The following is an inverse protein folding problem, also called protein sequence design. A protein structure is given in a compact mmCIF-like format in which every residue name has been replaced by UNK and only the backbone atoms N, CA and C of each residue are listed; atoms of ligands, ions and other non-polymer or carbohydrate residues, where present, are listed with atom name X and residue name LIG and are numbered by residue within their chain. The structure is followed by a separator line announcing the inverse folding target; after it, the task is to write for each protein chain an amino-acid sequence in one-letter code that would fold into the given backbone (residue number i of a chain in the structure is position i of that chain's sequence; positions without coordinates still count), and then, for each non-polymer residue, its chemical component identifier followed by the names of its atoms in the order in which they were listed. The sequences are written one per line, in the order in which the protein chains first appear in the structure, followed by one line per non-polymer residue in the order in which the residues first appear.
data_IF_582616310095
#
_entry.id   IF_582616310095
#
_cell.length_a   1.000
_cell.length_b   1.000
_cell.length_c   1.000
_cell.angle_alpha   90.00
_cell.angle_beta   90.00
_cell.angle_gamma   90.00
#
_symmetry.space_group_name_H-M   'P 1'
#
loop_
_entity.id
_entity.type
_entity.pdbx_description
1 polymer ?
#
# COMPACT_ATOMS: atom_id res chain seq x y z
N UNK A 1 35.77 -9.25 -4.05
CA UNK A 1 34.80 -10.54 -3.77
C UNK A 1 33.33 -10.25 -4.09
N UNK A 2 33.05 -11.15 -5.01
CA UNK A 2 31.95 -10.86 -6.05
C UNK A 2 30.53 -11.70 -5.17
N UNK A 3 29.71 -10.56 -4.13
CA UNK A 3 28.48 -11.53 -4.03
C UNK A 3 27.78 -12.25 -5.45
N UNK A 4 27.65 -13.40 -5.45
CA UNK A 4 26.68 -14.42 -6.46
C UNK A 4 25.41 -12.57 -6.40
N UNK A 5 25.35 -11.66 -6.79
CA UNK A 5 24.05 -11.41 -7.23
C UNK A 5 23.04 -11.94 -8.05
N UNK A 6 21.89 -12.43 -7.67
CA UNK A 6 21.37 -13.04 -8.61
C UNK A 6 20.36 -12.15 -9.32
N UNK A 7 21.51 -11.60 -10.57
CA UNK A 7 20.97 -10.92 -11.39
C UNK A 7 20.14 -11.21 -12.58
N UNK A 8 20.14 -12.14 -13.08
CA UNK A 8 19.95 -13.60 -14.39
C UNK A 8 18.13 -13.56 -14.05
N UNK A 9 17.32 -13.62 -15.03
CA UNK A 9 15.49 -13.82 -15.28
C UNK A 9 15.86 -15.52 -14.92
N UNK A 10 14.86 -16.34 -14.29
CA UNK A 10 14.51 -17.62 -13.86
C UNK A 10 14.80 -18.69 -15.18
N UNK A 11 14.11 -18.00 -15.97
CA UNK A 11 14.07 -18.40 -17.49
C UNK A 11 15.77 -18.75 -17.99
N UNK A 12 16.75 -18.03 -17.89
CA UNK A 12 17.97 -18.09 -18.47
C UNK A 12 18.84 -19.28 -17.19
N UNK A 13 18.61 -19.97 -16.23
CA UNK A 13 19.26 -20.67 -15.54
C UNK A 13 19.49 -21.95 -15.59
N UNK A 14 20.27 -22.29 -15.67
CA UNK A 14 20.83 -24.04 -15.95
C UNK A 14 21.42 -24.71 -14.72
N UNK A 15 21.35 -25.74 -14.99
CA UNK A 15 22.18 -26.46 -13.82
C UNK A 15 23.28 -25.65 -12.98
N UNK A 16 24.52 -25.15 -14.10
CA UNK A 16 25.72 -24.43 -13.91
C UNK A 16 25.16 -23.08 -12.82
N UNK A 17 23.94 -22.35 -12.79
CA UNK A 17 23.44 -22.02 -11.90
C UNK A 17 23.72 -22.19 -10.29
N UNK A 18 22.88 -23.22 -10.61
CA UNK A 18 22.34 -24.07 -9.39
C UNK A 18 23.80 -24.76 -8.59
N UNK A 19 24.77 -25.03 -9.55
CA UNK A 19 26.07 -25.50 -8.90
C UNK A 19 27.12 -24.33 -8.22
N UNK A 20 26.71 -23.24 -9.08
CA UNK A 20 27.18 -21.79 -8.28
C UNK A 20 26.85 -21.62 -7.14
N UNK A 21 25.13 -21.59 -6.84
CA UNK A 21 24.37 -21.25 -5.72
C UNK A 21 25.16 -22.54 -4.56
N UNK A 22 24.91 -23.60 -5.40
CA UNK A 22 25.85 -24.62 -3.97
C UNK A 22 26.74 -24.77 -3.16
N UNK A 23 27.90 -24.06 -4.71
CA UNK A 23 29.46 -23.78 -4.01
C UNK A 23 29.37 -22.47 -3.21
N UNK A 24 28.40 -21.58 -3.26
CA UNK A 24 28.76 -20.52 -2.74
C UNK A 24 28.33 -20.57 -0.96
N UNK A 25 29.60 -20.59 0.10
CA UNK A 25 29.27 -20.15 1.17
C UNK A 25 28.40 -19.42 2.23
N UNK A 26 28.02 -18.55 1.27
CA UNK A 26 26.58 -17.58 1.68
C UNK A 26 25.48 -17.63 1.00
N UNK A 27 25.21 -18.96 0.92
CA UNK A 27 24.37 -19.48 0.25
C UNK A 27 22.49 -19.59 1.04
N UNK A 28 22.77 -18.50 1.84
CA UNK A 28 21.32 -18.88 2.98
C UNK A 28 20.29 -17.83 2.38
N UNK A 29 19.38 -18.33 2.82
CA UNK A 29 17.90 -17.42 2.29
C UNK A 29 17.72 -16.08 2.62
N UNK A 30 17.64 -15.38 1.99
CA UNK A 30 17.84 -13.69 1.87
C UNK A 30 16.66 -13.01 1.62
N UNK A 31 17.15 -11.62 1.57
CA UNK A 31 16.11 -11.12 0.91
C UNK A 31 14.99 -11.34 -0.57
N UNK A 32 16.11 -11.91 -1.18
CA UNK A 32 15.55 -12.12 -2.79
C UNK A 32 15.49 -13.48 -2.99
N UNK A 33 16.02 -14.74 -2.03
CA UNK A 33 15.70 -16.26 -2.26
C UNK A 33 15.21 -16.80 -0.97
N UNK A 34 14.52 -17.98 -1.81
CA UNK A 34 13.64 -18.90 -0.65
C UNK A 34 13.91 -20.27 -1.09
N UNK A 35 14.15 -21.24 -0.64
CA UNK A 35 15.06 -22.21 -0.81
C UNK A 35 13.67 -23.21 -0.50
N UNK A 36 12.92 -24.29 -1.00
CA UNK A 36 12.06 -25.43 -0.54
C UNK A 36 12.08 -26.92 -1.38
N UNK A 37 12.68 -27.84 -0.10
CA UNK A 37 12.97 -29.26 -0.42
C UNK A 37 11.73 -29.63 -1.64
N UNK A 38 10.65 -29.37 -0.94
CA UNK A 38 8.97 -29.93 -1.55
C UNK A 38 8.13 -28.69 -1.23
N UNK A 39 6.98 -28.79 -2.02
CA UNK A 39 5.84 -28.09 -1.86
C UNK A 39 4.76 -28.83 -0.35
N UNK A 40 4.72 -28.42 0.39
CA UNK A 40 4.00 -28.80 1.58
C UNK A 40 2.61 -28.75 1.50
N UNK A 41 1.60 -28.46 0.55
CA UNK A 41 0.53 -28.39 0.26
C UNK A 41 -0.38 -27.01 1.14
N UNK A 42 0.63 -26.61 1.70
CA UNK A 42 0.55 -24.98 2.48
C UNK A 42 0.14 -24.15 2.05
N UNK A 43 -1.06 -23.30 1.25
CA UNK A 43 -1.53 -22.46 0.42
C UNK A 43 -1.08 -20.94 0.54
N UNK A 44 -1.64 -21.57 2.10
CA UNK A 44 -1.22 -19.98 3.04
C UNK A 44 0.13 -19.37 2.93
N UNK A 45 0.93 -20.44 3.36
CA UNK A 45 2.85 -20.11 3.42
C UNK A 45 2.75 -19.65 2.28
N UNK A 46 2.84 -20.59 0.97
CA UNK A 46 2.74 -20.19 -0.34
C UNK A 46 2.33 -18.62 -0.92
N UNK A 47 1.11 -18.35 -0.65
CA UNK A 47 0.73 -17.01 -0.58
C UNK A 47 1.61 -15.89 -0.07
N UNK A 48 2.30 -16.38 1.57
CA UNK A 48 3.03 -15.49 2.34
C UNK A 48 4.31 -15.30 1.52
N UNK A 49 4.96 -16.32 1.04
CA UNK A 49 6.09 -16.22 0.53
C UNK A 49 5.76 -15.31 -1.17
N UNK A 50 5.25 -15.49 -1.34
CA UNK A 50 4.81 -14.61 -3.22
C UNK A 50 4.64 -13.10 -2.53
N UNK A 51 3.67 -12.68 -1.74
CA UNK A 51 3.35 -11.51 -1.15
C UNK A 51 4.81 -10.50 -0.66
N UNK A 52 5.58 -11.52 -0.09
CA UNK A 52 6.22 -10.51 0.83
C UNK A 52 7.45 -10.59 -0.09
N UNK A 53 7.73 -11.12 -1.03
CA UNK A 53 8.84 -10.94 -1.99
C UNK A 53 7.97 -9.63 -2.87
N UNK A 54 6.97 -10.13 -3.35
CA UNK A 54 6.13 -9.00 -4.20
C UNK A 54 6.17 -7.67 -3.68
N UNK A 55 5.82 -7.05 -2.18
CA UNK A 55 5.99 -6.38 -1.52
C UNK A 55 7.45 -5.75 -1.44
N UNK A 56 8.64 -6.66 -1.35
CA UNK A 56 9.83 -5.79 -1.46
C UNK A 56 10.21 -4.76 -2.43
N UNK A 57 11.35 -4.38 -2.41
CA UNK A 57 12.21 -3.48 -3.26
C UNK A 57 12.74 -4.38 -4.75
N UNK A 58 13.09 -5.72 -4.54
CA UNK A 58 13.58 -6.18 -5.21
C UNK A 58 12.99 -7.65 -5.86
N UNK A 59 11.89 -8.09 -5.39
CA UNK A 59 11.08 -8.82 -5.96
C UNK A 59 12.04 -10.23 -4.84
N UNK A 60 11.69 -11.58 -5.55
CA UNK A 60 12.73 -12.45 -5.11
C UNK A 60 12.61 -13.96 -6.42
N UNK A 61 13.28 -14.99 -5.54
CA UNK A 61 13.01 -16.27 -6.23
C UNK A 61 12.66 -17.73 -5.16
N UNK A 62 11.87 -18.38 -5.69
CA UNK A 62 11.44 -19.84 -5.07
C UNK A 62 12.04 -20.68 -5.79
N UNK A 63 13.11 -21.47 -4.95
CA UNK A 63 13.66 -22.84 -5.47
C UNK A 63 13.25 -23.97 -5.25
N UNK A 64 12.27 -24.83 -5.69
CA UNK A 64 11.57 -25.97 -5.38
C UNK A 64 12.66 -27.06 -5.81
N UNK A 65 13.12 -27.96 -4.70
CA UNK A 65 13.65 -29.06 -4.68
C UNK A 65 15.10 -29.05 -4.47
N UNK A 66 15.23 -28.09 -3.14
CA UNK A 66 16.34 -27.78 -3.28
C UNK A 66 16.16 -27.64 -1.48
N UNK A 67 16.95 -28.30 -0.40
CA UNK A 67 16.90 -28.45 1.01
C UNK A 67 18.23 -27.33 1.31
N UNK A 68 17.51 -26.50 2.67
CA UNK A 68 18.23 -25.36 2.67
C UNK A 68 19.49 -25.91 3.70
N UNK A 69 19.35 -26.42 4.73
CA UNK A 69 20.14 -26.73 5.99
C UNK A 69 20.01 -28.32 6.29
N UNK A 70 21.33 -29.46 5.63
CA UNK A 70 22.26 -28.73 5.12
C UNK A 70 21.87 -28.13 3.42
N UNK A 71 22.76 -27.49 2.79
CA UNK A 71 22.42 -26.94 1.14
C UNK A 71 22.35 -28.13 0.34
N UNK A 72 21.51 -28.77 -0.43
CA UNK A 72 21.88 -30.04 -1.00
C UNK A 72 20.42 -29.57 -2.20
N UNK A 73 21.07 -29.62 -3.43
CA UNK A 73 20.07 -29.78 -4.62
C UNK A 73 19.53 -31.51 -4.83
N UNK A 74 18.27 -31.62 -4.99
CA UNK A 74 17.88 -33.23 -4.71
C UNK A 74 16.90 -33.12 -5.93
N UNK A 75 16.55 -31.93 -6.53
CA UNK A 75 15.36 -31.97 -7.49
C UNK A 75 14.49 -33.06 -7.31
N UNK A 76 13.65 -32.65 -8.63
CA UNK A 76 12.19 -33.69 -8.66
C UNK A 76 12.19 -34.03 -9.74
N UNK A 77 10.65 -34.75 -9.92
CA UNK A 77 10.05 -34.88 -11.23
C UNK A 77 9.59 -34.29 -12.41
N UNK A 78 9.82 -34.70 -13.59
CA UNK A 78 8.64 -33.62 -14.36
C UNK A 78 7.60 -33.75 -14.15
N UNK A 79 7.05 -34.85 -13.76
CA UNK A 79 5.67 -34.85 -13.54
C UNK A 79 5.02 -34.14 -11.82
N UNK A 80 5.79 -33.75 -11.04
CA UNK A 80 5.82 -32.72 -9.45
C UNK A 80 6.20 -32.05 -10.04
N UNK A 81 7.03 -31.21 -11.30
CA UNK A 81 6.98 -29.89 -11.72
C UNK A 81 5.65 -29.40 -12.18
N UNK A 82 5.24 -30.52 -13.24
CA UNK A 82 3.89 -30.19 -13.55
C UNK A 82 2.85 -30.40 -12.78
N UNK A 83 2.33 -30.98 -11.61
CA UNK A 83 1.85 -30.74 -11.07
C UNK A 83 1.83 -29.28 -9.62
N UNK A 84 3.01 -29.08 -9.86
CA UNK A 84 3.29 -27.62 -8.91
C UNK A 84 3.26 -26.46 -9.23
N UNK A 85 3.58 -26.47 -10.73
CA UNK A 85 3.09 -24.89 -11.89
C UNK A 85 1.71 -24.85 -11.59
N UNK A 86 1.01 -26.02 -11.70
CA UNK A 86 -0.79 -25.63 -11.99
C UNK A 86 -1.21 -25.49 -10.58
N UNK A 87 -0.60 -25.88 -9.62
CA UNK A 87 -0.96 -25.49 -8.39
C UNK A 87 -0.54 -24.20 -7.84
N UNK A 88 0.57 -23.72 -8.36
CA UNK A 88 1.39 -22.65 -7.78
C UNK A 88 0.05 -21.50 -8.33
N UNK A 89 -0.03 -21.09 -10.06
CA UNK A 89 -0.54 -20.85 -10.72
C UNK A 89 -2.05 -20.96 -10.19
N UNK A 90 -2.89 -21.71 -9.38
CA UNK A 90 -4.34 -21.85 -8.66
C UNK A 90 -4.30 -20.69 -7.72
N UNK A 91 -2.90 -21.05 -6.82
CA UNK A 91 -3.09 -20.31 -5.71
C UNK A 91 -2.83 -19.19 -5.65
N UNK A 92 -2.25 -18.15 -6.84
CA UNK A 92 -1.44 -17.29 -6.53
C UNK A 92 -2.77 -16.15 -6.76
N UNK A 93 -3.42 -16.85 -7.80
CA UNK A 93 -4.86 -16.24 -8.47
C UNK A 93 -5.65 -16.11 -7.45
N UNK A 94 -5.15 -16.84 -5.97
CA UNK A 94 -6.90 -16.68 -5.67
C UNK A 94 -6.39 -15.73 -3.91
N UNK A 95 -7.17 -14.95 -3.91
CA UNK A 95 -7.02 -14.36 -2.41
C UNK A 95 -5.71 -13.13 -2.30
N UNK A 96 -4.98 -13.02 -3.56
CA UNK A 96 -4.02 -11.78 -3.37
C UNK A 96 -5.06 -10.98 -4.24
N UNK A 97 -4.85 -9.43 -3.67
CA UNK A 97 -5.28 -8.54 -3.93
C UNK A 97 -4.65 -7.18 -3.63
N UNK A 98 -4.24 -6.18 -4.60
CA UNK A 98 -4.54 -6.51 -6.37
C UNK A 98 -3.74 -7.54 -6.94
N UNK A 99 -4.33 -8.20 -7.92
CA UNK A 99 -3.75 -9.38 -8.81
C UNK A 99 -1.85 -9.27 -9.26
N UNK A 100 -1.29 -9.73 -8.87
CA UNK A 100 0.21 -9.75 -9.24
C UNK A 100 0.46 -9.17 -10.42
N UNK A 101 0.87 -8.23 -10.63
CA UNK A 101 1.19 -7.99 -12.02
C UNK A 101 2.85 -6.88 -12.27
N UNK A 102 3.80 -7.56 -12.71
CA UNK A 102 3.89 -8.61 -13.69
C UNK A 102 3.27 -10.25 -12.70
N UNK A 103 2.74 -11.27 -13.42
CA UNK A 103 2.28 -12.32 -12.87
C UNK A 103 4.17 -13.19 -12.72
N UNK A 104 3.98 -14.04 -11.48
CA UNK A 104 5.12 -14.98 -11.54
C UNK A 104 5.57 -15.79 -12.81
N UNK A 105 6.87 -16.32 -12.62
CA UNK A 105 7.70 -16.70 -13.71
C UNK A 105 8.11 -18.13 -13.23
N UNK A 106 7.59 -19.08 -14.20
CA UNK A 106 8.00 -20.72 -12.99
C UNK A 106 8.97 -21.33 -14.27
N UNK A 107 9.94 -21.53 -13.90
CA UNK A 107 10.80 -22.30 -15.16
C UNK A 107 11.45 -23.31 -14.42
N UNK A 108 11.22 -24.86 -15.08
CA UNK A 108 11.63 -25.97 -14.68
C UNK A 108 13.43 -25.83 -15.25
N UNK A 109 14.42 -25.68 -14.01
CA UNK A 109 16.19 -26.58 -14.68
C UNK A 109 16.41 -27.50 -14.46
N UNK A 110 16.65 -28.11 -15.56
CA UNK A 110 17.13 -29.16 -16.00
C UNK A 110 18.27 -29.61 -14.51
N UNK A 111 18.80 -30.80 -14.02
CA UNK A 111 19.36 -31.45 -13.37
C UNK A 111 19.98 -32.82 -14.25
N UNK A 112 21.16 -33.40 -14.00
CA UNK A 112 20.93 -34.89 -14.27
C UNK A 112 20.17 -35.69 -13.75
N UNK A 113 20.35 -37.17 -14.52
CA UNK A 113 19.54 -38.18 -14.20
C UNK A 113 17.27 -37.77 -14.25
N UNK A 114 17.75 -36.68 -15.51
CA UNK A 114 16.09 -36.45 -15.68
C UNK A 114 15.07 -35.55 -14.11
N UNK A 115 16.04 -35.37 -13.86
CA UNK A 115 15.64 -34.28 -12.51
C UNK A 115 15.43 -32.89 -12.71
N UNK A 116 14.51 -32.27 -11.85
CA UNK A 116 14.54 -30.30 -12.43
C UNK A 116 14.00 -30.28 -10.77
N UNK A 117 14.88 -28.94 -10.88
CA UNK A 117 14.53 -27.76 -9.97
C UNK A 117 13.74 -26.98 -10.53
N UNK A 118 12.34 -26.62 -9.63
CA UNK A 118 11.40 -25.58 -10.60
C UNK A 118 11.67 -24.48 -9.78
N UNK A 119 12.41 -22.95 -10.66
CA UNK A 119 12.24 -21.42 -10.13
C UNK A 119 11.25 -20.71 -10.39
N UNK A 120 10.94 -20.31 -9.31
CA UNK A 120 9.62 -19.57 -9.69
C UNK A 120 10.29 -17.89 -8.78
N UNK A 121 10.28 -16.98 -10.26
CA UNK A 121 10.36 -15.62 -9.96
C UNK A 121 8.87 -14.54 -9.96
N UNK A 122 9.48 -13.85 -9.08
CA UNK A 122 8.46 -12.88 -8.34
C UNK A 122 8.81 -11.72 -8.45
N UNK A 123 8.20 -10.57 -9.02
CA UNK A 123 8.34 -9.31 -9.38
C UNK A 123 8.25 -8.72 -8.27
N UNK A 124 9.10 -7.58 -7.78
CA UNK A 124 8.82 -6.50 -7.14
C UNK A 124 7.39 -5.76 -7.41
N UNK A 125 6.63 -5.24 -6.77
CA UNK A 125 5.41 -4.41 -7.01
C UNK A 125 6.12 -3.11 -7.69
N UNK A 126 5.39 -2.42 -8.47
CA UNK A 126 5.21 -0.99 -9.38
C UNK A 126 4.84 -0.26 -9.03
N UNK A 127 3.90 -0.01 -8.19
CA UNK A 127 2.73 0.53 -6.95
C UNK A 127 1.94 -0.10 -5.97
N UNK A 128 1.65 0.69 -5.30
CA UNK A 128 0.78 0.05 -3.80
C UNK A 128 1.23 -0.62 -2.97
N UNK A 129 0.46 -2.00 -2.83
CA UNK A 129 0.87 -2.48 -1.71
C UNK A 129 -0.13 -4.65 -2.27
N UNK A 130 0.45 -5.52 -2.34
CA UNK A 130 -0.28 -6.80 -2.47
C UNK A 130 -0.85 -7.09 -0.85
N UNK A 131 -1.65 -7.58 -1.24
CA UNK A 131 -2.22 -7.94 0.50
C UNK A 131 -3.24 -9.94 0.44
N UNK A 132 -3.20 -10.33 1.17
CA UNK A 132 -3.64 -11.79 1.22
C UNK A 132 -5.09 -11.85 2.22
N UNK A 133 -6.13 -11.49 1.17
CA UNK A 133 -7.25 -11.29 1.79
C UNK A 133 -7.84 -13.32 2.37
N UNK A 134 -8.01 -13.06 3.75
CA UNK A 134 -8.38 -14.00 4.49
C UNK A 134 -9.70 -14.87 4.65
N UNK A 135 -10.32 -14.64 3.68
CA UNK A 135 -11.46 -15.83 3.04
C UNK A 135 -11.73 -15.22 1.42
N UNK A 136 -12.30 -16.22 0.46
CA UNK A 136 -12.63 -16.26 -0.60
C UNK A 136 -14.03 -16.19 -1.13
N UNK A 137 -14.81 -16.47 0.42
CA UNK A 137 -16.19 -16.25 -0.16
C UNK A 137 -16.57 -14.82 0.62
N UNK A 138 -17.69 -14.31 -0.25
CA UNK A 138 -17.72 -12.74 -0.28
C UNK A 138 -18.69 -12.88 1.19
N UNK A 139 -19.69 -13.76 2.03
CA UNK A 139 -20.41 -13.75 2.66
C UNK A 139 -19.87 -13.97 3.98
N UNK A 140 -18.39 -14.30 3.78
CA UNK A 140 -17.90 -14.70 5.38
C UNK A 140 -17.31 -12.79 5.82
N UNK A 141 -17.59 -12.96 6.76
CA UNK A 141 -16.81 -11.43 7.96
C UNK A 141 -15.50 -11.56 7.46
N UNK A 142 -14.82 -12.46 6.98
CA UNK A 142 -13.54 -12.26 6.85
C UNK A 142 -12.81 -11.77 5.65
N UNK A 143 -14.38 -11.64 4.58
CA UNK A 143 -13.97 -11.55 3.29
C UNK A 143 -13.08 -10.06 3.26
N UNK A 144 -13.38 -9.48 3.82
CA UNK A 144 -12.73 -7.97 3.70
C UNK A 144 -11.86 -8.16 4.55
N UNK A 145 -11.21 -8.55 5.14
CA UNK A 145 -10.17 -8.58 6.28
C UNK A 145 -9.04 -8.90 5.28
N UNK A 146 -7.71 -8.77 5.50
CA UNK A 146 -6.60 -8.79 4.44
C UNK A 146 -5.32 -8.30 5.68
N UNK A 147 -4.56 -9.72 5.00
CA UNK A 147 -3.43 -9.58 5.92
C UNK A 147 -2.01 -9.11 4.86
N UNK A 148 -0.77 -7.94 5.28
CA UNK A 148 -0.36 -7.14 4.69
C UNK A 148 1.21 -8.32 4.81
N UNK A 149 2.11 -8.94 4.29
CA UNK A 149 3.56 -9.09 4.55
C UNK A 149 5.03 -8.79 3.34
N UNK A 150 5.69 -8.29 4.29
CA UNK A 150 7.13 -8.23 3.03
C UNK A 150 8.20 -9.39 3.96
N UNK A 151 8.93 -9.20 2.60
CA UNK A 151 10.39 -9.66 3.07
C UNK A 151 11.15 -8.53 4.00
N UNK A 152 11.92 -9.03 5.03
CA UNK A 152 12.48 -8.20 5.61
C UNK A 152 13.55 -8.92 6.70
N UNK A 153 14.74 -8.64 5.92
CA UNK A 153 15.96 -9.37 6.92
C UNK A 153 16.05 -10.88 6.52
N UNK A 154 15.73 -11.32 5.03
CA UNK A 154 15.36 -12.79 4.97
C UNK A 154 14.39 -13.40 5.25
N UNK A 155 13.51 -12.73 6.61
CA UNK A 155 12.74 -13.20 6.93
C UNK A 155 11.02 -12.52 6.55
N UNK A 156 9.76 -13.46 6.40
CA UNK A 156 8.75 -12.90 6.19
C UNK A 156 8.17 -12.13 7.83
N UNK A 157 7.86 -11.19 6.93
CA UNK A 157 7.28 -10.32 8.68
C UNK A 157 5.89 -9.59 8.05
N UNK A 158 4.52 -9.39 9.26
CA UNK A 158 3.45 -9.08 8.78
C UNK A 158 3.71 -7.21 9.04
N UNK A 159 3.24 -6.84 8.13
CA UNK A 159 3.18 -5.08 8.23
C UNK A 159 1.62 -5.12 9.33
N UNK A 160 2.16 -3.76 10.28
CA UNK A 160 0.99 -3.26 10.89
C UNK A 160 -0.09 -2.19 9.85
N UNK A 161 -1.13 -1.87 10.13
CA UNK A 161 -1.66 -0.44 9.39
C UNK A 161 -0.98 0.15 9.34
N UNK A 162 0.04 1.15 10.24
CA UNK A 162 0.63 2.48 10.41
C UNK A 162 1.35 2.07 9.23
N UNK A 163 2.42 1.26 9.43
CA UNK A 163 3.28 0.64 7.97
C UNK A 163 2.68 0.48 6.79
N UNK A 164 1.61 0.07 6.73
CA UNK A 164 0.99 -0.07 5.09
C UNK A 164 0.61 1.08 4.98
N UNK A 165 -0.08 2.09 5.37
CA UNK A 165 -0.19 3.34 5.41
C UNK A 165 0.94 3.72 4.86
N UNK A 166 2.10 3.48 5.47
CA UNK A 166 3.13 4.43 4.92
C UNK A 166 3.64 4.18 3.51
N UNK A 167 3.69 2.51 3.64
CA UNK A 167 4.07 1.84 2.00
C UNK A 167 2.87 2.90 1.17
N UNK A 168 1.85 2.84 1.51
CA UNK A 168 0.92 3.56 0.34
C UNK A 168 1.06 5.10 -0.18
N UNK A 169 1.35 5.37 1.04
CA UNK A 169 1.97 6.96 0.69
C UNK A 169 3.38 7.05 0.03
N UNK A 170 4.12 6.05 0.84
CA UNK A 170 5.82 6.33 -0.41
C UNK A 170 5.67 5.88 -1.77
N UNK A 171 4.73 4.93 -2.04
CA UNK A 171 4.58 3.93 -3.37
C UNK A 171 3.37 4.91 -4.52
N UNK A 172 2.59 6.09 -3.78
CA UNK A 172 2.03 6.92 -4.72
C UNK A 172 2.16 8.21 -4.46
N UNK A 173 3.27 8.43 -5.76
CA UNK A 173 3.57 9.63 -5.92
C UNK A 173 2.72 10.45 -6.32
N UNK A 174 1.17 10.31 -6.99
CA UNK A 174 0.41 10.56 -7.42
C UNK A 174 -0.92 11.36 -6.49
N UNK A 175 -1.16 10.65 -5.08
CA UNK A 175 -1.67 10.64 -4.37
C UNK A 175 -1.88 12.33 -3.89
N UNK A 176 -3.20 12.79 -3.74
CA UNK A 176 -3.41 14.51 -4.04
C UNK A 176 -3.52 14.65 -2.76
N UNK A 177 -2.87 15.52 -1.60
CA UNK A 177 -2.59 15.82 -0.48
C UNK A 177 -3.26 17.16 0.02
N UNK A 178 -4.31 16.81 0.48
CA UNK A 178 -4.92 18.19 1.23
C UNK A 178 -4.44 18.69 2.50
N UNK A 179 -3.74 19.42 2.73
CA UNK A 179 -3.42 19.55 4.26
C UNK A 179 -4.29 20.72 4.70
N UNK A 180 -5.50 20.50 5.59
CA UNK A 180 -6.24 21.73 5.91
C UNK A 180 -5.84 21.84 7.36
N UNK A 181 -5.10 23.41 7.33
CA UNK A 181 -5.06 23.74 8.78
C UNK A 181 -6.12 24.81 9.26
N UNK A 182 -6.37 24.90 10.64
CA UNK A 182 -7.30 25.71 11.42
C UNK A 182 -6.25 26.69 12.14
N UNK A 183 -6.31 28.22 11.68
CA UNK A 183 -5.19 28.91 12.34
C UNK A 183 -6.08 29.99 13.13
N UNK A 184 -5.95 30.15 14.43
CA UNK A 184 -6.42 31.20 15.51
C UNK A 184 -5.27 32.76 15.76
N UNK A 185 -5.72 33.61 14.92
CA UNK A 185 -4.96 34.44 14.57
C UNK A 185 -5.04 35.41 16.00
N UNK A 186 -4.04 35.30 16.94
CA UNK A 186 -3.61 36.31 18.57
C UNK A 186 -3.50 37.89 18.01
N UNK A 187 -2.69 37.85 16.76
CA UNK A 187 -2.07 39.23 17.06
C UNK A 187 -2.56 40.69 16.08
N UNK A 188 -4.31 40.37 15.95
CA UNK A 188 -4.76 41.55 15.55
C UNK A 188 -5.57 42.57 16.41
N UNK A 189 -5.57 43.76 16.02
CA UNK A 189 -5.87 44.57 17.43
C UNK A 189 -7.29 45.13 17.62
N UNK A 190 -7.82 44.39 16.65
CA UNK A 190 -9.32 44.50 16.62
C UNK A 190 -10.04 43.23 17.04
N UNK A 191 -11.12 43.04 17.84
CA UNK A 191 -11.54 42.34 18.53
C UNK A 191 -12.75 41.80 18.28
N UNK A 192 -12.96 41.98 16.51
CA UNK A 192 -13.16 40.74 15.68
C UNK A 192 -12.67 39.64 14.98
N UNK A 193 -12.48 38.96 15.63
CA UNK A 193 -11.57 37.51 15.49
C UNK A 193 -11.79 36.52 14.10
N UNK A 194 -11.57 37.14 13.12
CA UNK A 194 -12.16 36.10 12.09
C UNK A 194 -11.07 34.61 12.41
N UNK A 195 -12.03 33.34 12.21
CA UNK A 195 -11.35 32.35 12.57
C UNK A 195 -10.83 32.12 11.20
N UNK A 196 -9.22 31.41 10.75
CA UNK A 196 -8.67 31.74 9.96
C UNK A 196 -8.86 30.08 9.27
N UNK A 197 -9.33 29.49 8.27
CA UNK A 197 -8.93 28.82 8.10
C UNK A 197 -8.17 28.34 6.28
N UNK A 198 -6.88 28.06 6.31
CA UNK A 198 -5.98 27.76 5.54
C UNK A 198 -5.97 26.15 5.24
N UNK A 199 -6.29 26.47 3.59
CA UNK A 199 -5.95 25.36 3.07
C UNK A 199 -4.75 24.55 2.03
N UNK A 200 -3.85 23.81 2.39
CA UNK A 200 -2.70 23.74 1.70
C UNK A 200 -2.76 22.57 1.04
N UNK A 201 -3.65 22.71 -0.23
CA UNK A 201 -3.42 21.24 -1.43
C UNK A 201 -2.52 21.42 -1.84
N UNK A 202 -1.48 20.25 -1.99
CA UNK A 202 -0.34 20.32 -2.48
C UNK A 202 -0.89 18.68 -3.71
N UNK A 203 -0.76 19.74 -4.56
CA UNK A 203 -1.33 18.66 -6.07
C UNK A 203 0.21 18.25 -6.84
N UNK A 204 0.70 17.09 -6.51
CA UNK A 204 1.62 16.65 -7.37
C UNK A 204 0.90 15.90 -8.75
N UNK A 205 -0.59 15.96 -8.74
CA UNK A 205 -1.09 15.49 -10.41
C UNK A 205 -0.92 16.23 -11.09
N UNK A 206 -0.92 15.66 -12.63
CA UNK A 206 -1.18 15.98 -13.67
C UNK A 206 -2.92 16.62 -13.99
N UNK A 207 -3.87 15.95 -13.23
CA UNK A 207 -4.84 16.69 -13.31
C UNK A 207 -5.25 17.77 -11.73
N UNK A 208 -5.78 18.62 -11.51
CA UNK A 208 -6.31 19.26 -10.85
C UNK A 208 -6.94 18.96 -9.71
N UNK A 209 -6.69 19.43 -8.47
CA UNK A 209 -7.92 19.49 -7.70
C UNK A 209 -9.16 20.23 -7.56
N UNK A 210 -10.10 19.64 -7.80
CA UNK A 210 -11.50 20.06 -7.57
C UNK A 210 -11.73 20.54 -6.63
N UNK A 211 -11.92 21.52 -5.49
CA UNK A 211 -12.09 21.86 -4.55
C UNK A 211 -14.02 22.36 -4.76
N UNK A 212 -14.68 21.18 -4.41
CA UNK A 212 -16.25 21.26 -4.38
C UNK A 212 -17.05 21.79 -3.00
N UNK A 213 -16.08 22.33 -1.89
CA UNK A 213 -16.49 22.78 -0.71
C UNK A 213 -15.38 22.32 0.48
N UNK A 214 -15.68 22.73 1.15
CA UNK A 214 -14.73 22.83 2.73
C UNK A 214 -15.35 23.22 4.13
N UNK A 215 -15.44 22.06 5.02
CA UNK A 215 -16.06 22.18 6.14
C UNK A 215 -15.62 22.03 7.63
N UNK A 216 -15.81 22.39 8.74
CA UNK A 216 -15.57 21.43 9.74
C UNK A 216 -16.14 21.44 11.04
N UNK A 217 -16.21 20.25 10.88
CA UNK A 217 -17.16 19.33 11.90
C UNK A 217 -16.82 20.00 13.00
N UNK A 218 -18.30 20.02 13.99
CA UNK A 218 -18.55 20.85 15.17
C UNK A 218 -18.59 19.83 16.37
N UNK A 219 -18.15 18.71 17.19
CA UNK A 219 -18.93 17.83 18.11
C UNK A 219 -19.84 19.03 18.80
N UNK A 220 -21.28 17.51 19.41
CA UNK A 220 -21.60 18.54 20.41
C UNK A 220 -21.50 17.22 21.71
N UNK A 221 -21.44 17.23 22.50
CA UNK A 221 -21.46 16.02 23.70
C UNK A 221 -22.28 14.53 23.04
N UNK A 222 -23.13 14.68 21.69
CA UNK A 222 -23.69 13.18 21.84
C UNK A 222 -23.71 13.43 20.31
N UNK A 223 -22.01 13.02 19.61
CA UNK A 223 -22.07 12.86 18.50
C UNK A 223 -23.08 13.24 17.37
N UNK A 224 -23.77 14.35 17.33
CA UNK A 224 -24.69 14.55 16.16
C UNK A 224 -24.46 16.13 16.23
N UNK A 225 -22.86 16.12 15.79
CA UNK A 225 -22.12 17.33 15.13
C UNK A 225 -22.41 17.66 14.19
N UNK A 226 -22.27 19.38 14.20
CA UNK A 226 -22.84 20.62 13.35
C UNK A 226 -21.45 20.35 12.34
N UNK A 227 -21.96 19.81 10.90
CA UNK A 227 -21.44 20.20 10.13
C UNK A 227 -21.16 21.26 9.23
N UNK A 228 -20.62 22.73 9.24
CA UNK A 228 -20.42 23.87 8.52
C UNK A 228 -19.51 23.59 7.23
N UNK A 229 -20.29 23.88 5.86
CA UNK A 229 -19.57 23.66 5.25
C UNK A 229 -19.81 25.05 4.11
N UNK A 230 -18.03 25.36 3.60
CA UNK A 230 -18.45 26.63 2.81
C UNK A 230 -17.93 26.41 1.40
N UNK A 231 -18.23 27.08 0.38
CA UNK A 231 -18.88 26.63 -0.97
C UNK A 231 -17.86 27.36 -1.63
N UNK A 232 -17.74 27.15 -3.35
CA UNK A 232 -16.83 28.14 -4.06
C UNK A 232 -17.76 29.32 -4.56
N UNK A 233 -17.46 30.35 -4.73
CA UNK A 233 -18.59 31.49 -4.97
C UNK A 233 -19.65 31.34 -6.31
N UNK A 234 -19.40 30.38 -6.83
CA UNK A 234 -20.16 30.02 -8.69
C UNK A 234 -21.01 29.32 -8.20
N UNK A 235 -21.57 28.73 -6.73
CA UNK A 235 -22.11 27.40 -6.63
C UNK A 235 -23.55 27.64 -6.16
N UNK A 236 -23.49 29.37 -4.86
CA UNK A 236 -24.54 29.89 -4.73
C UNK A 236 -24.36 31.44 -4.71
N UNK A 237 -24.34 32.27 -6.15
CA UNK A 237 -24.16 33.98 -5.66
C UNK A 237 -24.68 34.57 -4.30
N UNK A 238 -25.57 34.27 -3.51
CA UNK A 238 -26.19 34.91 -2.21
C UNK A 238 -25.82 34.26 -0.98
N UNK A 239 -24.90 33.19 -0.85
CA UNK A 239 -24.02 32.98 0.39
C UNK A 239 -23.26 33.68 0.47
N UNK A 240 -23.47 34.46 1.97
CA UNK A 240 -22.51 35.26 2.56
C UNK A 240 -20.98 35.00 3.06
N UNK A 241 -20.33 34.44 2.43
CA UNK A 241 -19.38 33.53 2.35
C UNK A 241 -18.78 33.48 0.94
N UNK A 242 -17.93 35.00 1.17
CA UNK A 242 -17.14 35.96 -0.33
C UNK A 242 -15.99 35.37 0.16
N UNK A 243 -15.58 34.60 0.10
CA UNK A 243 -14.11 33.64 -0.27
C UNK A 243 -13.83 33.30 -1.50
N UNK A 244 -12.44 34.21 -1.62
CA UNK A 244 -11.82 33.40 -3.14
C UNK A 244 -11.51 32.22 -3.52
N UNK A 245 -12.57 30.94 -2.97
CA UNK A 245 -11.94 29.50 -2.84
C UNK A 245 -11.37 29.28 -4.55
N UNK A 246 -10.36 28.67 -5.25
CA UNK A 246 -9.95 28.36 -6.67
C UNK A 246 -10.65 27.25 -6.39
N UNK A 247 -11.90 27.19 -7.83
CA UNK A 247 -12.28 25.82 -7.88
C UNK A 247 -11.53 25.05 -8.55
N UNK A 248 -9.92 25.11 -8.30
CA UNK A 248 -9.22 24.19 -8.91
C UNK A 248 -7.43 24.65 -7.93
N UNK A 249 -7.06 23.39 -7.88
CA UNK A 249 -5.60 23.71 -7.16
C UNK A 249 -4.86 23.31 -7.70
N UNK A 250 -3.61 23.86 -8.36
CA UNK A 250 -2.03 23.48 -9.31
C UNK A 250 -1.50 23.08 -8.08
N UNK A 251 -0.24 22.41 -8.12
CA UNK A 251 1.16 22.00 -7.60
C UNK A 251 1.40 23.17 -7.05
N UNK A 252 1.87 23.06 -5.67
CA UNK A 252 2.45 24.51 -5.06
C UNK A 252 1.05 25.14 -4.49
N UNK A 253 -0.31 25.38 -5.28
CA UNK A 253 -0.90 26.26 -4.72
C UNK A 253 -1.54 26.61 -3.17
N UNK A 254 -1.76 27.55 -2.49
CA UNK A 254 -2.40 27.83 -1.61
C UNK A 254 -3.43 28.36 -1.52
N UNK A 255 -4.27 28.10 -0.73
CA UNK A 255 -5.57 28.93 -0.39
C UNK A 255 -6.28 29.17 0.97
N UNK A 256 -6.29 30.23 1.21
CA UNK A 256 -7.04 30.20 2.79
C UNK A 256 -8.74 31.01 2.13
N UNK A 257 -9.46 30.78 3.15
CA UNK A 257 -10.65 31.32 3.36
C UNK A 257 -11.10 31.60 4.94
N UNK A 258 -12.01 32.16 4.82
CA UNK A 258 -12.49 32.89 6.41
C UNK A 258 -13.91 32.52 6.25
N UNK A 259 -14.01 32.27 7.66
CA UNK A 259 -15.48 32.13 8.21
C UNK A 259 -15.81 33.53 9.22
N UNK A 260 -16.66 34.32 8.91
CA UNK A 260 -16.26 35.40 9.89
C UNK A 260 -17.50 34.70 11.37
N UNK A 261 -16.85 35.17 12.71
CA UNK A 261 -16.72 34.88 13.87
C UNK A 261 -18.35 35.35 14.46
N UNK A 262 -18.90 36.43 13.98
CA UNK A 262 -20.51 36.14 14.08
C UNK A 262 -21.65 35.39 13.24
N UNK A 263 -21.07 35.36 12.00
CA UNK A 263 -21.66 34.16 11.24
C UNK A 263 -21.70 32.60 12.08
N UNK A 264 -20.73 32.25 12.36
CA UNK A 264 -20.53 31.24 13.49
C UNK A 264 -21.36 31.43 14.59
N UNK A 265 -21.51 32.38 15.12
CA UNK A 265 -22.73 32.56 16.46
C UNK A 265 -23.57 32.42 15.97
N UNK A 266 -24.17 33.06 14.81
CA UNK A 266 -25.58 33.02 13.90
C UNK A 266 -25.80 31.31 13.94
N UNK A 267 -24.90 30.76 12.95
CA UNK A 267 -25.22 29.15 12.83
C UNK A 267 -25.22 28.34 14.21
N UNK A 268 -24.30 28.63 15.17
CA UNK A 268 -24.64 28.16 16.21
C UNK A 268 -25.39 27.94 17.35
N UNK A 269 -26.15 28.92 17.17
CA UNK A 269 -27.01 29.58 17.88
C UNK A 269 -28.43 28.52 17.43
N UNK A 270 -28.48 29.04 16.03
CA UNK A 270 -29.35 28.04 15.47
C UNK A 270 -29.35 26.80 15.69
N UNK A 271 -28.19 25.99 16.38
CA UNK A 271 -28.30 24.06 16.53
C UNK A 271 -28.15 24.62 17.90
N UNK A 272 -28.58 25.56 18.91
CA UNK A 272 -28.18 25.68 19.71
C UNK A 272 -26.64 25.29 20.92
N UNK A 273 -25.53 25.57 19.91
CA UNK A 273 -24.56 25.16 20.58
C UNK A 273 -23.77 26.56 21.30
N UNK A 274 -23.41 26.42 22.21
CA UNK A 274 -22.59 27.75 22.41
C UNK A 274 -20.72 27.29 22.89
N UNK A 275 -20.10 28.97 22.65
CA UNK A 275 -18.38 28.55 23.04
C UNK A 275 -18.24 28.28 24.12
N UNK A 276 -17.06 27.61 24.49
CA UNK A 276 -15.90 27.67 23.24
C UNK A 276 -16.38 26.01 22.56
N UNK A 277 -16.14 25.46 21.41
CA UNK A 277 -16.50 24.63 21.10
C UNK A 277 -15.06 23.48 20.67
N UNK A 278 -14.94 22.67 20.63
CA UNK A 278 -13.95 21.60 20.38
C UNK A 278 -13.52 21.33 18.69
N UNK A 279 -12.37 21.93 17.97
CA UNK A 279 -12.70 21.18 16.35
C UNK A 279 -11.73 20.22 16.46
N UNK A 280 -11.75 18.57 16.57
CA UNK A 280 -10.88 18.02 16.25
C UNK A 280 -10.18 18.02 14.65
N UNK A 281 -9.67 17.71 14.24
CA UNK A 281 -8.81 18.12 12.84
C UNK A 281 -8.80 16.17 12.68
#
# INVERSE_FOLDING_TARGET
MILLRIDKPILDWTENELKMLQNDPHNLEDMNIEYKEHYNRDSSELRRDVVSFANSEVGGYILYGIRDDPFEIIGTTRGEVDKLKNTIGHIINQNIDPRLDPPPISHPIYLYNNLYVLGVQIFPKQSGIYAIRRSSNPNNTDFRLYSFWIRSDGRKRQLSMEEVNSYIIKTDPYKKRIDVKIHFNTFLPNRSMERLISINGVNKSVRPIIVSSYGFHVEDNNDKGLALFIQPPNKHPGTRFNTHLPIKLQDGDLCSAYYPIEDLREDLADHKLTLPITIKG
#
